data_IF_210420187331
#
_entry.id   IF_210420187331
#
_cell.length_a   1.000
_cell.length_b   1.000
_cell.length_c   1.000
_cell.angle_alpha   90.00
_cell.angle_beta   90.00
_cell.angle_gamma   90.00
#
_symmetry.space_group_name_H-M   'P 1'
#
loop_
_entity.id
_entity.type
_entity.pdbx_description
1 polymer ?
#
# COMPACT_ATOMS: atom_id res chain seq x y z
N UNK A 1 3.72 -29.16 3.93
CA UNK A 1 4.89 -28.33 3.32
C UNK A 1 4.09 -27.65 2.24
N UNK A 2 3.33 -26.51 2.48
CA UNK A 2 3.44 -25.32 1.69
C UNK A 2 4.44 -25.41 0.42
N UNK A 3 3.58 -25.36 -0.52
CA UNK A 3 4.44 -24.85 -2.12
C UNK A 3 5.34 -24.42 -1.83
N UNK A 4 6.41 -23.77 -1.93
CA UNK A 4 7.84 -23.26 -2.06
C UNK A 4 7.28 -21.88 -2.31
N UNK A 5 6.15 -21.25 -2.30
CA UNK A 5 5.70 -20.30 -3.29
C UNK A 5 6.15 -18.68 -2.33
N UNK A 6 7.44 -18.03 -3.00
CA UNK A 6 7.67 -16.93 -2.50
C UNK A 6 6.70 -16.06 -2.17
N UNK A 7 6.77 -14.76 -1.02
CA UNK A 7 5.92 -13.83 -1.59
C UNK A 7 6.88 -12.63 -1.14
N UNK A 8 6.51 -11.76 -1.86
CA UNK A 8 7.87 -10.07 -1.49
C UNK A 8 6.71 -9.15 -1.41
N UNK A 9 6.70 -8.04 -0.87
CA UNK A 9 6.09 -6.76 -0.28
C UNK A 9 6.95 -5.03 -0.91
N UNK A 10 6.44 -4.55 -1.61
CA UNK A 10 6.62 -3.52 -2.27
C UNK A 10 6.03 -2.47 -1.33
N UNK A 11 6.62 -1.68 -0.48
CA UNK A 11 6.40 -0.46 0.66
C UNK A 11 6.90 1.02 0.14
N UNK A 12 5.63 1.57 0.29
CA UNK A 12 5.99 2.68 -0.71
C UNK A 12 6.05 3.69 0.65
N UNK A 13 7.03 4.65 0.65
CA UNK A 13 7.13 5.60 1.48
C UNK A 13 7.93 7.01 0.36
N UNK A 14 7.82 7.09 -1.21
CA UNK A 14 8.06 7.91 -1.56
C UNK A 14 7.26 9.14 -1.40
N UNK A 15 6.34 9.55 -1.03
CA UNK A 15 5.03 10.13 -1.10
C UNK A 15 5.33 11.52 -0.40
N UNK A 16 5.67 12.63 -0.83
CA UNK A 16 6.09 14.05 -0.58
C UNK A 16 4.72 14.56 0.98
N UNK A 17 3.98 14.35 0.95
CA UNK A 17 2.97 14.45 2.12
C UNK A 17 2.70 15.90 2.14
N UNK A 18 2.45 16.56 1.15
CA UNK A 18 2.36 18.65 0.96
C UNK A 18 1.09 18.80 1.78
N UNK A 19 -0.07 17.67 1.85
CA UNK A 19 -1.11 18.29 3.25
C UNK A 19 -0.65 18.08 4.78
N UNK A 20 0.31 17.77 4.77
CA UNK A 20 1.32 18.00 6.01
C UNK A 20 1.46 18.86 6.89
N UNK A 21 1.88 19.87 5.60
CA UNK A 21 2.30 21.52 6.54
C UNK A 21 3.56 21.06 7.35
N UNK A 22 4.53 19.46 6.90
CA UNK A 22 5.79 19.40 7.40
C UNK A 22 7.21 19.45 6.46
N UNK A 23 8.20 20.12 6.75
CA UNK A 23 9.46 19.93 6.15
C UNK A 23 10.08 18.68 5.97
N UNK A 24 9.68 18.12 6.96
CA UNK A 24 9.68 16.43 7.50
C UNK A 24 8.56 15.77 6.59
N UNK A 25 9.40 14.68 5.63
CA UNK A 25 8.05 13.82 4.96
C UNK A 25 7.33 12.82 5.68
N UNK A 26 6.05 12.90 5.33
CA UNK A 26 4.91 12.21 6.59
C UNK A 26 5.40 10.85 7.50
N UNK A 27 5.58 10.43 6.14
CA UNK A 27 6.55 8.93 6.33
C UNK A 27 7.43 8.67 7.70
N UNK A 28 8.04 9.84 8.04
CA UNK A 28 9.79 10.10 8.97
C UNK A 28 9.15 10.87 10.05
N UNK A 29 7.79 11.31 10.03
CA UNK A 29 6.84 11.91 11.28
C UNK A 29 6.96 11.10 12.42
N UNK A 30 6.93 11.43 13.66
CA UNK A 30 7.21 10.88 15.25
C UNK A 30 5.33 10.35 15.57
N UNK A 31 5.15 9.27 15.15
CA UNK A 31 3.88 8.34 15.84
C UNK A 31 4.70 7.50 17.19
N UNK A 32 4.02 8.17 18.22
CA UNK A 32 4.43 7.45 19.42
C UNK A 32 5.85 6.85 19.69
N UNK A 33 6.75 7.63 19.85
CA UNK A 33 8.15 7.47 19.69
C UNK A 33 8.69 6.49 18.73
N UNK A 34 8.18 6.57 17.57
CA UNK A 34 8.60 5.81 16.35
C UNK A 34 8.27 6.76 15.21
N UNK A 35 9.18 6.43 14.18
CA UNK A 35 8.28 7.32 12.77
C UNK A 35 7.62 6.35 12.22
N UNK A 36 6.55 6.82 11.67
CA UNK A 36 5.14 6.67 10.79
C UNK A 36 5.19 5.14 10.29
N UNK A 37 6.24 5.15 9.35
CA UNK A 37 6.71 4.64 8.53
C UNK A 37 7.45 2.95 9.25
N UNK A 38 7.31 2.65 10.45
CA UNK A 38 7.95 2.31 11.09
C UNK A 38 7.04 0.89 11.27
N UNK A 39 5.86 1.07 11.92
CA UNK A 39 4.41 0.48 11.82
C UNK A 39 4.02 -0.60 11.14
N UNK A 40 4.17 0.17 9.33
CA UNK A 40 3.26 -0.77 8.04
C UNK A 40 5.01 -1.63 8.39
N UNK A 41 6.29 -1.27 8.47
CA UNK A 41 7.78 -2.22 7.76
C UNK A 41 7.37 -3.34 9.48
N UNK A 42 7.37 -2.64 10.51
CA UNK A 42 7.07 -4.21 11.59
C UNK A 42 5.62 -4.86 11.41
N UNK A 43 4.41 -4.79 11.03
CA UNK A 43 3.45 -5.58 10.51
C UNK A 43 4.10 -6.40 9.72
N UNK A 44 4.93 -6.38 8.23
CA UNK A 44 5.08 -6.92 7.16
C UNK A 44 6.69 -7.50 7.51
N UNK A 45 7.55 -7.32 8.62
CA UNK A 45 8.08 -7.98 9.12
C UNK A 45 8.00 -9.46 9.55
N UNK A 46 6.85 -9.23 10.84
CA UNK A 46 5.91 -9.86 11.43
C UNK A 46 4.96 -11.09 10.62
N UNK A 47 5.04 -10.88 9.62
CA UNK A 47 3.79 -11.70 8.69
C UNK A 47 4.85 -12.79 8.04
N UNK A 48 3.65 -13.47 7.08
CA UNK A 48 4.30 -14.38 6.17
C UNK A 48 4.67 -13.97 4.80
N UNK A 49 5.11 -12.64 4.78
CA UNK A 49 5.93 -11.97 3.62
C UNK A 49 7.49 -12.45 3.80
N UNK A 50 7.81 -13.11 2.86
CA UNK A 50 9.53 -13.65 2.81
C UNK A 50 10.32 -12.39 2.53
N UNK A 51 10.28 -11.39 1.45
CA UNK A 51 11.16 -10.06 1.75
C UNK A 51 10.59 -8.85 0.84
N UNK A 52 10.90 -7.41 1.88
CA UNK A 52 10.44 -6.48 1.63
C UNK A 52 11.66 -5.74 0.76
N UNK A 53 10.80 -5.00 -0.15
CA UNK A 53 11.35 -3.93 -1.20
C UNK A 53 11.09 -2.33 -0.69
N UNK A 54 11.10 -1.63 0.17
CA UNK A 54 11.05 -0.01 0.34
C UNK A 54 11.50 0.35 -0.79
N UNK A 55 10.68 1.66 -1.17
CA UNK A 55 10.59 2.44 -1.86
C UNK A 55 10.75 3.51 -1.37
N UNK A 56 11.69 4.60 -1.62
CA UNK A 56 11.71 5.99 -0.72
C UNK A 56 11.72 7.10 -1.78
N UNK A 57 11.71 8.41 -1.63
CA UNK A 57 11.69 9.58 -2.01
C UNK A 57 12.75 9.49 -2.74
N UNK A 58 13.65 10.70 -3.33
CA UNK A 58 14.83 11.17 -4.21
C UNK A 58 15.79 11.51 -3.06
N UNK A 59 16.46 10.77 -2.91
CA UNK A 59 17.68 11.11 -1.95
C UNK A 59 17.45 10.95 -0.80
N UNK A 60 16.09 9.79 -0.02
CA UNK A 60 16.02 9.19 1.11
C UNK A 60 16.84 7.48 1.48
N UNK A 61 17.32 7.12 0.72
CA UNK A 61 17.65 5.99 0.28
C UNK A 61 18.99 5.32 1.17
N UNK A 62 19.20 6.16 1.66
CA UNK A 62 20.55 6.04 2.55
C UNK A 62 19.76 6.38 4.04
N UNK A 63 19.00 7.44 4.40
CA UNK A 63 18.28 7.87 5.34
C UNK A 63 17.62 6.68 5.79
N UNK A 64 16.47 6.16 5.25
CA UNK A 64 15.94 5.18 5.23
C UNK A 64 17.07 3.68 5.34
N UNK A 65 18.10 3.59 4.78
CA UNK A 65 18.69 2.31 5.26
C UNK A 65 19.11 2.48 6.71
N UNK A 66 19.74 3.50 6.57
CA UNK A 66 20.38 3.64 8.33
C UNK A 66 19.42 3.84 9.44
N UNK A 67 18.29 5.07 9.38
CA UNK A 67 17.68 5.52 10.61
C UNK A 67 16.57 4.21 10.47
N UNK A 68 16.15 4.01 9.43
CA UNK A 68 15.16 3.19 9.47
C UNK A 68 15.25 1.66 9.55
N UNK A 69 15.90 0.95 8.39
CA UNK A 69 15.77 -0.39 8.37
C UNK A 69 16.93 -0.92 9.86
N UNK A 70 17.99 -0.43 9.26
CA UNK A 70 19.26 -1.21 10.15
C UNK A 70 18.73 -0.73 12.05
N UNK A 71 18.24 0.57 11.80
CA UNK A 71 18.22 1.18 13.45
C UNK A 71 17.25 0.21 14.33
N UNK A 72 16.13 -0.20 13.55
CA UNK A 72 15.03 -0.96 14.14
C UNK A 72 14.90 -2.54 14.08
N UNK A 73 16.33 -2.89 13.18
CA UNK A 73 16.58 -4.35 13.11
C UNK A 73 15.90 -5.02 11.91
N UNK A 74 14.97 -4.75 10.42
CA UNK A 74 13.77 -5.17 9.72
C UNK A 74 14.94 -5.93 8.94
N UNK A 75 14.93 -7.13 9.00
CA UNK A 75 15.84 -8.29 8.63
C UNK A 75 15.09 -8.52 7.04
N UNK A 76 13.89 -8.60 6.93
CA UNK A 76 13.41 -8.78 5.80
C UNK A 76 13.41 -8.08 4.57
N UNK A 77 13.96 -6.47 4.90
CA UNK A 77 13.85 -5.40 3.85
C UNK A 77 15.32 -5.97 3.40
N UNK A 78 15.09 -6.67 2.22
CA UNK A 78 16.18 -7.16 0.47
C UNK A 78 17.02 -5.50 0.23
N UNK A 79 16.15 -4.83 -0.16
CA UNK A 79 16.52 -3.17 -0.84
C UNK A 79 15.37 -2.19 -0.53
N UNK A 80 16.71 -1.09 -0.38
CA UNK A 80 15.99 0.47 -0.51
C UNK A 80 15.67 0.91 -1.83
N UNK A 81 15.00 1.33 -2.27
CA UNK A 81 15.05 1.97 -3.86
C UNK A 81 14.92 3.30 -3.67
N UNK A 82 14.76 4.42 -5.09
CA UNK A 82 14.26 5.24 -5.07
C UNK A 82 13.13 5.21 -6.18
N UNK A 83 11.98 5.96 -5.62
CA UNK A 83 10.78 5.51 -6.51
C UNK A 83 10.99 6.99 -7.53
N UNK A 84 9.66 7.12 -8.22
CA UNK A 84 9.59 7.77 -9.30
C UNK A 84 8.78 9.06 -8.95
N UNK A 85 7.90 10.01 -10.50
CA UNK A 85 7.66 11.21 -9.73
C UNK A 85 6.24 10.59 -9.70
N UNK A 86 5.92 9.86 -10.14
CA UNK A 86 3.88 9.45 -9.59
C UNK A 86 4.41 8.29 -8.51
N UNK A 87 3.10 7.74 -7.92
CA UNK A 87 2.71 6.52 -6.99
C UNK A 87 3.55 5.34 -8.05
N UNK A 88 3.07 5.30 -9.17
CA UNK A 88 2.73 4.41 -10.33
C UNK A 88 3.93 3.87 -10.80
N UNK A 89 5.11 5.05 -10.93
CA UNK A 89 6.56 5.26 -11.09
C UNK A 89 7.00 4.48 -9.97
N UNK A 90 7.06 5.18 -8.64
CA UNK A 90 7.37 4.19 -7.39
C UNK A 90 7.23 2.69 -7.19
N UNK A 91 6.10 2.13 -7.81
CA UNK A 91 5.46 1.12 -7.56
C UNK A 91 6.42 0.37 -8.94
N UNK A 92 6.58 0.68 -10.13
CA UNK A 92 7.19 0.24 -10.99
C UNK A 92 8.39 0.19 -10.51
N UNK A 93 9.30 1.05 -10.02
CA UNK A 93 10.47 0.82 -9.69
C UNK A 93 10.99 -0.44 -8.50
N UNK A 94 9.58 -0.52 -7.59
CA UNK A 94 9.61 -1.55 -6.22
C UNK A 94 9.38 -3.04 -7.18
N UNK A 95 8.31 -3.23 -8.29
CA UNK A 95 8.41 -4.54 -8.63
C UNK A 95 9.80 -4.72 -9.96
N UNK A 96 10.27 -3.91 -10.46
CA UNK A 96 11.85 -3.90 -10.85
C UNK A 96 12.70 -4.65 -9.92
N UNK A 97 12.42 -4.28 -8.42
CA UNK A 97 13.20 -4.81 -7.51
C UNK A 97 13.13 -6.56 -7.14
N UNK A 98 12.02 -6.85 -7.31
CA UNK A 98 11.87 -8.34 -6.62
C UNK A 98 12.16 -9.21 -7.28
N UNK A 99 12.77 -9.98 -6.82
CA UNK A 99 13.57 -11.18 -7.12
C UNK A 99 13.27 -12.30 -6.98
N UNK A 100 12.74 -13.30 -6.99
CA UNK A 100 12.50 -15.13 -6.97
C UNK A 100 10.98 -14.83 -6.30
N UNK A 101 10.03 -14.23 -6.65
CA UNK A 101 8.69 -14.54 -5.96
C UNK A 101 7.44 -14.48 -7.00
N UNK A 102 6.55 -15.34 -6.29
CA UNK A 102 5.60 -15.87 -7.28
C UNK A 102 4.73 -14.64 -7.23
N UNK A 103 4.18 -14.36 -5.93
CA UNK A 103 3.24 -12.82 -5.69
C UNK A 103 4.11 -11.90 -4.48
N UNK A 104 3.03 -10.62 -4.75
CA UNK A 104 3.92 -9.56 -4.52
C UNK A 104 2.48 -8.55 -4.11
N UNK A 105 2.55 -8.17 -2.77
CA UNK A 105 1.88 -7.07 -1.58
C UNK A 105 2.33 -5.27 -1.98
N UNK A 106 1.78 -4.82 -2.83
CA UNK A 106 1.64 -3.29 -2.91
C UNK A 106 1.34 -2.49 -1.65
N UNK A 107 1.98 -2.07 -0.50
CA UNK A 107 1.57 -1.15 0.59
C UNK A 107 2.08 0.39 0.66
N UNK A 108 1.07 1.14 0.70
CA UNK A 108 1.21 2.25 1.42
C UNK A 108 1.93 2.14 2.79
N UNK A 109 2.90 2.79 2.94
CA UNK A 109 3.88 2.79 4.36
C UNK A 109 3.17 4.05 5.13
N UNK A 110 2.44 4.68 4.41
CA UNK A 110 1.48 5.77 5.73
C UNK A 110 0.56 4.65 5.92
N UNK A 111 -0.11 3.93 5.79
CA UNK A 111 -1.09 2.91 6.73
C UNK A 111 -0.67 1.98 7.91
N UNK A 112 -0.13 2.85 8.84
CA UNK A 112 0.40 2.72 9.71
C UNK A 112 0.05 1.40 10.73
N UNK A 113 -1.41 1.39 10.50
CA UNK A 113 -2.50 0.39 11.75
C UNK A 113 -2.89 -0.74 10.53
N UNK A 114 -1.98 -0.91 9.46
CA UNK A 114 -2.11 -2.22 8.82
C UNK A 114 -1.72 -3.77 9.79
N UNK A 115 -2.44 -4.44 9.98
CA UNK A 115 -2.09 -6.14 10.54
C UNK A 115 -1.73 -7.22 9.88
N UNK A 116 -1.23 -7.78 11.07
CA UNK A 116 -0.72 -9.48 10.29
C UNK A 116 -1.45 -10.21 9.36
N UNK A 117 -3.31 -10.04 10.05
CA UNK A 117 -3.76 -10.42 9.56
C UNK A 117 -4.43 -10.24 8.30
N UNK A 118 -4.28 -8.72 8.06
CA UNK A 118 -4.78 -8.50 6.66
C UNK A 118 -3.52 -8.78 5.71
N UNK A 119 -2.63 -8.81 5.77
CA UNK A 119 -1.38 -8.71 5.15
C UNK A 119 -1.74 -10.43 4.81
N UNK A 120 -1.79 -11.29 5.52
CA UNK A 120 -1.85 -12.71 5.14
C UNK A 120 -3.05 -13.40 4.50
N UNK A 121 -4.17 -12.27 5.12
CA UNK A 121 -5.39 -12.72 4.21
C UNK A 121 -5.22 -11.97 2.71
N UNK A 122 -4.42 -11.03 2.22
CA UNK A 122 -4.22 -10.73 0.90
C UNK A 122 -3.39 -11.36 0.07
N UNK A 123 -2.27 -11.92 0.69
CA UNK A 123 -1.38 -13.38 0.38
C UNK A 123 -2.07 -14.31 -0.26
N UNK A 124 -3.06 -14.76 0.43
CA UNK A 124 -3.75 -16.19 0.40
C UNK A 124 -4.91 -15.74 -1.10
N UNK A 125 -5.21 -14.53 -0.76
CA UNK A 125 -6.31 -13.60 -1.92
C UNK A 125 -5.62 -13.78 -3.31
N UNK A 126 -4.37 -13.31 -2.98
CA UNK A 126 -3.34 -13.24 -4.79
C UNK A 126 -3.24 -14.87 -4.74
N UNK A 127 -2.94 -15.28 -4.02
CA UNK A 127 -2.60 -16.66 -4.03
C UNK A 127 -4.26 -17.96 -4.44
N UNK A 128 -4.79 -17.28 -4.37
CA UNK A 128 -6.30 -17.86 -4.87
C UNK A 128 -7.16 -17.03 -5.83
N UNK A 129 -6.61 -16.15 -6.27
CA UNK A 129 -7.61 -15.41 -7.67
C UNK A 129 -6.65 -14.91 -8.32
N UNK A 130 -5.34 -15.02 -8.34
CA UNK A 130 -4.46 -14.36 -9.10
C UNK A 130 -4.28 -12.30 -8.92
N UNK A 131 -5.55 -11.90 -8.28
CA UNK A 131 -5.20 -10.71 -8.04
C UNK A 131 -6.43 -10.13 -7.10
N UNK A 132 -5.82 -9.14 -5.74
CA UNK A 132 -6.69 -8.70 -4.81
C UNK A 132 -6.31 -7.57 -4.22
N UNK A 133 -7.49 -7.06 -3.94
CA UNK A 133 -7.22 -5.48 -3.55
C UNK A 133 -7.99 -5.55 -1.77
N UNK A 134 -7.48 -4.81 -0.54
CA UNK A 134 -7.94 -5.01 0.54
C UNK A 134 -9.03 -3.88 0.53
N UNK A 135 -9.90 -3.84 1.22
CA UNK A 135 -10.93 -2.48 0.88
C UNK A 135 -12.22 -3.22 2.51
N UNK A 136 -12.90 -2.17 2.40
CA UNK A 136 -14.16 -1.92 3.34
C UNK A 136 -15.30 -1.51 2.89
N UNK A 137 -16.26 -2.09 2.45
CA UNK A 137 -17.60 -1.21 2.72
C UNK A 137 -18.05 0.16 2.71
N UNK A 138 -18.56 1.07 2.19
CA UNK A 138 -18.72 2.30 2.55
C UNK A 138 -19.91 2.11 3.62
N UNK A 139 -19.73 3.48 4.56
CA UNK A 139 -20.96 3.24 5.78
C UNK A 139 -21.52 4.24 5.10
N UNK A 140 -21.64 5.29 4.89
CA UNK A 140 -21.89 7.00 4.46
C UNK A 140 -23.07 6.70 2.97
N UNK A 141 -23.76 7.58 2.99
CA UNK A 141 -24.29 7.46 1.46
C UNK A 141 -23.32 8.09 0.88
N UNK A 142 -23.40 7.57 -0.46
CA UNK A 142 -22.06 8.72 -1.44
C UNK A 142 -23.36 9.27 -2.86
N UNK A 143 -22.46 10.41 -3.04
CA UNK A 143 -23.24 11.14 -3.68
C UNK A 143 -22.24 11.38 -5.08
N UNK A 144 -22.47 10.73 -6.17
CA UNK A 144 -21.80 11.93 -7.47
C UNK A 144 -22.32 13.23 -7.98
N UNK A 145 -21.47 13.98 -7.81
CA UNK A 145 -21.94 15.52 -8.24
C UNK A 145 -21.15 15.92 -9.78
N UNK A 146 -22.33 16.99 -9.99
CA UNK A 146 -22.29 17.53 -11.24
C UNK A 146 -20.82 18.49 -10.67
N UNK A 147 -20.66 19.17 -11.83
CA UNK A 147 -19.11 20.60 -12.24
C UNK A 147 -19.95 21.93 -11.02
N UNK A 148 -21.23 21.73 -11.07
CA UNK A 148 -21.45 22.68 -9.59
C UNK A 148 -21.87 22.60 -8.35
N UNK A 149 -21.18 21.15 -8.34
CA UNK A 149 -21.37 21.03 -6.92
C UNK A 149 -23.05 19.90 -6.41
N UNK A 150 -24.15 20.18 -7.41
CA UNK A 150 -25.20 19.45 -7.05
C UNK A 150 -25.10 17.83 -7.51
N UNK A 151 -25.78 17.28 -6.41
CA UNK A 151 -26.05 15.69 -6.28
C UNK A 151 -26.37 15.20 -8.18
N UNK A 152 -25.77 14.54 -8.32
CA UNK A 152 -26.55 14.26 -10.10
C UNK A 152 -26.77 12.74 -9.88
N UNK A 153 -26.36 12.13 -9.03
CA UNK A 153 -26.40 10.63 -8.81
C UNK A 153 -26.29 10.16 -7.30
N UNK A 154 -27.00 8.97 -6.82
CA UNK A 154 -27.21 8.42 -5.72
C UNK A 154 -26.33 6.81 -5.62
N UNK A 155 -25.44 6.20 -6.20
CA UNK A 155 -25.04 4.90 -6.26
C UNK A 155 -25.80 3.49 -5.05
N UNK A 156 -25.72 2.93 -5.63
CA UNK A 156 -26.21 2.17 -4.94
C UNK A 156 -24.73 1.41 -3.74
N UNK A 157 -24.83 1.73 -2.57
CA UNK A 157 -23.88 1.98 -1.28
C UNK A 157 -23.57 0.35 -1.05
N UNK A 158 -24.42 -0.57 -1.49
CA UNK A 158 -23.81 -2.08 -0.64
C UNK A 158 -22.68 -2.80 -1.79
N UNK A 159 -22.57 -2.04 -3.11
CA UNK A 159 -21.97 -2.20 -4.19
C UNK A 159 -20.32 -1.48 -4.17
N UNK A 160 -20.19 -0.29 -3.46
CA UNK A 160 -19.32 0.41 -3.08
C UNK A 160 -17.98 0.05 -1.82
N UNK A 161 -17.31 0.18 -2.03
CA UNK A 161 -16.11 -0.23 -1.45
C UNK A 161 -14.63 0.87 -1.15
N UNK A 162 -14.40 1.30 -0.27
CA UNK A 162 -13.00 2.01 0.65
C UNK A 162 -11.98 1.20 -0.16
N UNK A 163 -11.46 1.46 -1.07
CA UNK A 163 -9.86 0.72 -1.69
C UNK A 163 -8.48 1.17 -0.61
N UNK A 164 -8.05 0.13 0.09
CA UNK A 164 -6.63 0.37 1.11
C UNK A 164 -6.01 -0.35 0.47
N UNK A 165 -5.02 -0.59 0.61
CA UNK A 165 -3.97 -1.75 0.74
C UNK A 165 -3.65 -2.39 2.48
N UNK A 166 -2.44 -3.56 1.91
CA UNK A 166 -2.02 -4.15 0.76
C UNK A 166 -2.90 -4.53 -0.38
N UNK A 167 -2.47 -3.91 -1.76
CA UNK A 167 -2.91 -4.91 -3.10
C UNK A 167 -2.09 -5.97 -3.08
N UNK A 168 -2.82 -6.84 -3.62
CA UNK A 168 -1.84 -8.17 -3.92
C UNK A 168 -2.19 -9.30 -5.01
N UNK A 169 -0.80 -9.40 -5.20
CA UNK A 169 -1.39 -10.50 -7.16
C UNK A 169 0.08 -11.48 -7.36
N UNK A 170 -0.48 -12.10 -8.34
CA UNK A 170 0.61 -12.53 -9.18
C UNK A 170 1.41 -12.01 -9.37
N UNK A 171 3.12 -11.78 -9.59
CA UNK A 171 4.41 -11.09 -9.88
C UNK A 171 4.39 -11.06 -11.27
N UNK A 172 4.22 -11.93 -11.97
CA UNK A 172 4.46 -12.09 -13.66
C UNK A 172 3.44 -11.09 -14.01
N UNK A 173 2.21 -11.16 -13.56
CA UNK A 173 0.79 -10.23 -13.95
C UNK A 173 0.76 -8.90 -13.37
N UNK A 174 0.91 -8.15 -12.40
CA UNK A 174 1.62 -7.03 -12.46
C UNK A 174 2.03 -6.46 -12.73
N UNK A 175 3.54 -7.35 -12.47
CA UNK A 175 4.86 -6.42 -13.79
C UNK A 175 4.57 -6.34 -15.12
N UNK A 176 3.59 -7.38 -15.68
CA UNK A 176 3.95 -7.22 -16.99
C UNK A 176 2.28 -6.03 -17.51
N UNK A 177 1.54 -5.96 -16.72
CA UNK A 177 0.48 -4.73 -16.01
C UNK A 177 1.47 -3.18 -16.18
N UNK A 178 2.37 -3.29 -15.40
CA UNK A 178 3.06 -2.39 -15.13
C UNK A 178 4.05 -1.57 -16.28
N UNK A 179 4.86 -2.22 -16.95
CA UNK A 179 5.57 -2.78 -18.26
C UNK A 179 4.53 -2.16 -19.36
N UNK A 180 3.50 -2.76 -19.36
CA UNK A 180 2.69 -1.92 -20.70
C UNK A 180 1.74 -0.30 -20.03
N UNK A 181 1.52 -0.14 -18.90
CA UNK A 181 1.28 1.08 -18.67
C UNK A 181 2.21 2.05 -18.61
N UNK A 182 4.08 1.79 -18.13
CA UNK A 182 5.06 2.60 -19.05
C UNK A 182 5.01 2.92 -20.20
N UNK A 183 4.91 1.68 -20.91
CA UNK A 183 4.65 2.14 -22.78
C UNK A 183 3.82 2.76 -23.05
N UNK A 184 2.81 3.21 -22.55
CA UNK A 184 1.28 3.85 -23.04
C UNK A 184 0.89 4.97 -22.50
N UNK A 185 1.54 6.23 -22.91
CA UNK A 185 1.29 7.70 -21.64
C UNK A 185 -0.33 8.05 -21.52
N UNK A 186 -1.31 7.73 -22.48
CA UNK A 186 -2.59 7.52 -22.55
C UNK A 186 -3.06 7.37 -21.69
N UNK A 187 -2.41 5.94 -20.60
CA UNK A 187 -2.96 5.64 -19.64
C UNK A 187 -2.29 5.92 -18.42
N UNK A 188 -1.43 6.19 -18.34
CA UNK A 188 -0.93 7.25 -16.89
C UNK A 188 -1.48 8.26 -16.42
N UNK A 189 -2.73 8.82 -16.81
CA UNK A 189 -3.91 9.94 -16.43
C UNK A 189 -4.40 9.46 -15.93
N UNK A 190 -4.94 9.86 -14.51
CA UNK A 190 -6.09 9.18 -13.20
C UNK A 190 -5.65 7.98 -12.83
N UNK A 191 -4.39 7.28 -12.92
CA UNK A 191 -4.10 6.04 -12.35
C UNK A 191 -3.87 6.32 -10.61
N UNK A 192 -4.96 5.41 -10.26
CA UNK A 192 -5.50 5.90 -8.58
C UNK A 192 -4.91 4.72 -7.85
N UNK A 193 -4.87 3.23 -7.90
CA UNK A 193 -4.26 2.55 -7.64
C UNK A 193 -3.84 1.29 -8.54
N UNK A 194 -3.47 0.09 -7.75
CA UNK A 194 -2.58 -0.98 -8.42
C UNK A 194 -3.50 -1.74 -8.98
N UNK A 195 -4.80 -1.67 -8.58
CA UNK A 195 -6.21 -2.71 -8.69
C UNK A 195 -6.27 -2.17 -9.86
N UNK A 196 -6.75 -0.63 -10.10
CA UNK A 196 -6.89 -0.59 -11.77
C UNK A 196 -6.02 -0.25 -12.74
N UNK A 197 -4.67 -0.28 -12.65
CA UNK A 197 -3.90 -1.15 -13.48
C UNK A 197 -4.15 -2.22 -14.15
N UNK A 198 -3.96 -3.18 -13.25
CA UNK A 198 -4.30 -4.82 -13.31
C UNK A 198 -5.36 -4.94 -14.23
N UNK A 199 -6.81 -4.52 -13.91
CA UNK A 199 -8.07 -4.01 -14.47
C UNK A 199 -8.05 -4.00 -15.86
N UNK A 200 -7.09 -2.41 -15.89
CA UNK A 200 -6.82 -1.49 -17.30
C UNK A 200 -6.01 -2.50 -18.23
N UNK A 201 -4.74 -3.12 -17.61
CA UNK A 201 -4.05 -3.72 -18.75
C UNK A 201 -3.96 -4.83 -19.12
N UNK A 202 -4.70 -5.78 -18.03
CA UNK A 202 -4.78 -7.22 -18.46
C UNK A 202 -6.34 -7.19 -18.66
N UNK A 203 -7.25 -6.83 -18.16
CA UNK A 203 -8.67 -7.69 -18.42
C UNK A 203 -9.03 -8.62 -16.86
N UNK A 204 -7.75 -8.43 -16.00
CA UNK A 204 -7.75 -9.89 -15.20
C UNK A 204 -8.90 -8.97 -13.96
N UNK A 205 -9.76 -9.41 -13.41
CA UNK A 205 -10.93 -9.54 -12.36
C UNK A 205 -9.50 -9.10 -11.00
N UNK A 206 -10.37 -8.14 -10.26
CA UNK A 206 -9.39 -7.92 -8.99
C UNK A 206 -10.55 -8.33 -7.71
N UNK A 207 -10.25 -8.65 -7.28
CA UNK A 207 -11.00 -9.69 -6.03
C UNK A 207 -11.12 -8.35 -4.68
N UNK A 208 -12.11 -8.21 -4.39
CA UNK A 208 -12.22 -7.73 -2.91
C UNK A 208 -11.81 -8.31 -1.56
N UNK A 209 -10.82 -7.90 -1.16
CA UNK A 209 -11.26 -8.73 0.24
C UNK A 209 -11.25 -8.01 1.88
N UNK A 210 -11.43 -8.41 2.36
CA UNK A 210 -12.22 -7.44 3.76
C UNK A 210 -11.18 -6.60 4.59
N UNK A 211 -10.52 -5.62 4.48
CA UNK A 211 -9.77 -4.93 5.88
C UNK A 211 -10.04 -5.00 7.17
N UNK A 212 -9.89 -3.95 7.43
CA UNK A 212 -10.58 -3.32 8.66
C UNK A 212 -10.25 -1.58 8.48
N UNK A 213 -11.21 -0.86 8.76
CA UNK A 213 -12.14 0.63 8.91
C UNK A 213 -10.61 0.84 9.87
N UNK A 214 -9.83 0.54 10.26
CA UNK A 214 -8.90 1.04 11.30
C UNK A 214 -7.54 1.28 10.43
N UNK A 215 -7.32 0.36 9.11
CA UNK A 215 -6.43 0.39 8.46
C UNK A 215 -6.36 1.78 7.74
N UNK A 216 -6.71 3.15 8.05
CA UNK A 216 -6.57 4.06 8.07
C UNK A 216 -5.13 4.50 6.99
N UNK A 217 -5.32 5.32 5.91
CA UNK A 217 -4.08 5.81 5.24
C UNK A 217 -3.78 7.63 6.34
N UNK A 218 -2.51 7.61 6.69
CA UNK A 218 -2.62 9.36 7.56
C UNK A 218 -2.45 10.08 6.66
N UNK A 219 -3.11 10.91 6.06
CA UNK A 219 -2.91 12.26 5.16
C UNK A 219 -3.08 13.60 5.30
N UNK A 220 -3.68 13.46 6.52
CA UNK A 220 -3.16 14.97 7.43
C UNK A 220 -2.98 14.60 8.90
N UNK A 221 -2.91 15.92 9.47
CA UNK A 221 -2.26 16.06 10.92
C UNK A 221 -3.41 15.63 11.79
N UNK A 222 -4.64 15.39 11.65
CA UNK A 222 -5.78 14.80 12.59
C UNK A 222 -5.65 12.86 12.28
N UNK A 223 -5.19 12.59 11.02
CA UNK A 223 -4.65 11.13 11.06
C UNK A 223 -3.81 10.37 11.87
N UNK A 224 -2.96 11.68 12.28
CA UNK A 224 -1.95 11.44 12.95
C UNK A 224 -2.45 10.90 14.86
N UNK A 225 -3.22 11.82 14.83
CA UNK A 225 -3.46 11.53 16.45
C UNK A 225 -4.90 10.35 16.18
N UNK A 226 -6.00 9.57 15.62
CA UNK A 226 -6.27 8.65 14.86
C UNK A 226 -5.49 7.54 14.75
N UNK A 227 -4.83 7.79 14.30
CA UNK A 227 -3.67 6.37 14.22
C UNK A 227 -3.24 6.02 15.65
N UNK A 228 -2.45 7.31 16.12
CA UNK A 228 -2.08 6.84 17.68
C UNK A 228 -3.19 6.13 18.42
N UNK A 229 -4.31 6.44 18.84
CA UNK A 229 -5.49 6.06 19.32
C UNK A 229 -5.17 4.69 19.01
N UNK A 230 -5.63 3.94 17.40
CA UNK A 230 -5.96 2.55 17.04
C UNK A 230 -4.93 2.36 16.89
N UNK A 231 -3.54 2.27 17.20
CA UNK A 231 -2.31 1.84 17.84
C UNK A 231 -2.34 0.97 18.99
N UNK A 232 -3.04 2.19 20.04
CA UNK A 232 -2.77 1.74 21.01
C UNK A 232 -3.91 0.95 21.43
N UNK A 233 -4.98 0.81 20.92
CA UNK A 233 -5.97 0.04 21.19
C UNK A 233 -5.73 -1.40 20.58
N UNK A 234 -4.75 -1.83 19.17
CA UNK A 234 -4.17 -2.73 19.01
C UNK A 234 -3.23 -3.50 20.01
N UNK A 235 -2.25 -3.00 20.44
CA UNK A 235 -1.79 -3.52 21.11
C UNK A 235 -2.03 -3.81 22.83
N UNK A 236 -3.29 -3.16 23.14
CA UNK A 236 -4.03 -4.14 24.23
C UNK A 236 -5.28 -5.12 24.11
N UNK A 237 -5.22 -5.55 23.06
CA UNK A 237 -5.58 -6.49 22.80
C UNK A 237 -4.41 -8.16 22.38
N UNK A 238 -3.88 -7.99 22.27
CA UNK A 238 -2.93 -9.08 22.51
C UNK A 238 -1.85 -9.55 24.31
#
# INVERSE_FOLDING_TARGET
MENGERTAAVILAAGKGTRMGSQVHKQYLELLGKPLLYYALNAFENSSVDKIILVTGPGETGYCQKEIVEKYGFTKVASVRQGGKERYHSVYEGLKAVEDCDYVLIHDGARPCVTREIIDAASDGARKYRACAVGMPVKDTIKISDEKEFAALTPDRDRLWLIQTPQAFEYELVLWAYEKLMSLEQYQEGVTDDAMVVETMTQEKVKLIRGDYANIKVTTPEDMEIAGVLIKRNHLKK
#
